data_IF_662239397568
#
_entry.id   IF_662239397568
#
_cell.length_a   1.000
_cell.length_b   1.000
_cell.length_c   1.000
_cell.angle_alpha   90.00
_cell.angle_beta   90.00
_cell.angle_gamma   90.00
#
_symmetry.space_group_name_H-M   'P 1'
#
loop_
_entity.id
_entity.type
_entity.pdbx_description
1 polymer ?
#
# COMPACT_ATOMS: atom_id res chain seq x y z
N UNK A 1 4.93 -22.66 -27.82
CA UNK A 1 5.62 -21.90 -27.21
C UNK A 1 4.65 -21.85 -26.16
N UNK A 2 4.75 -21.52 -24.75
CA UNK A 2 3.68 -21.59 -23.68
C UNK A 2 3.95 -20.05 -23.26
N UNK A 3 2.44 -19.49 -23.56
CA UNK A 3 1.87 -17.94 -23.28
C UNK A 3 2.30 -18.03 -21.79
N UNK A 4 3.16 -17.06 -21.45
CA UNK A 4 3.03 -16.84 -20.57
C UNK A 4 2.19 -15.65 -19.90
N UNK A 5 1.12 -15.97 -19.11
CA UNK A 5 0.09 -15.20 -18.55
C UNK A 5 1.20 -14.72 -17.38
N UNK A 6 2.07 -13.81 -17.21
CA UNK A 6 2.42 -13.17 -16.04
C UNK A 6 1.24 -12.92 -15.36
N UNK A 7 1.09 -13.46 -14.25
CA UNK A 7 0.15 -13.02 -13.56
C UNK A 7 0.24 -11.36 -12.77
N UNK A 8 0.67 -10.76 -12.92
CA UNK A 8 1.48 -9.27 -12.71
C UNK A 8 0.61 -8.70 -11.15
N UNK A 9 1.22 -8.57 -10.00
CA UNK A 9 0.92 -8.04 -8.90
C UNK A 9 0.71 -6.26 -9.40
N UNK A 10 -0.29 -5.41 -9.55
CA UNK A 10 0.33 -3.84 -9.67
C UNK A 10 0.36 -3.27 -8.23
N UNK A 11 0.78 -2.51 -8.13
CA UNK A 11 1.02 -1.71 -6.50
C UNK A 11 0.90 -0.26 -6.94
N UNK A 12 0.94 0.66 -5.72
CA UNK A 12 0.83 1.69 -5.69
C UNK A 12 2.16 1.80 -4.24
N UNK A 13 3.02 2.42 -4.12
CA UNK A 13 3.51 2.70 -2.83
C UNK A 13 3.49 4.14 -2.86
N UNK A 14 3.35 4.84 -1.29
CA UNK A 14 3.86 6.00 -0.60
C UNK A 14 4.55 5.98 1.00
N UNK A 15 5.40 7.13 0.39
CA UNK A 15 6.12 7.55 1.73
C UNK A 15 5.17 7.69 2.95
N UNK A 16 4.96 7.75 3.62
CA UNK A 16 4.31 7.77 5.29
C UNK A 16 4.88 8.37 6.08
N UNK A 17 4.62 9.95 6.57
CA UNK A 17 4.93 10.90 7.47
C UNK A 17 4.03 11.14 8.75
N UNK A 18 4.34 10.67 10.16
CA UNK A 18 3.42 11.00 10.95
C UNK A 18 4.21 11.73 12.27
N UNK A 19 3.02 12.91 12.39
CA UNK A 19 3.86 13.99 13.32
C UNK A 19 3.73 13.62 14.71
N UNK A 20 2.44 12.93 15.00
CA UNK A 20 2.31 12.24 16.58
C UNK A 20 2.67 10.78 16.49
N UNK A 21 3.07 10.60 17.70
CA UNK A 21 2.96 9.06 17.75
C UNK A 21 1.87 8.19 18.39
N UNK A 22 1.42 7.27 17.99
CA UNK A 22 -0.03 6.83 18.27
C UNK A 22 -0.47 5.26 17.40
N UNK A 23 -1.81 5.15 17.89
CA UNK A 23 -2.09 4.30 16.82
C UNK A 23 -2.44 4.90 16.19
N UNK A 24 -2.50 4.32 14.33
CA UNK A 24 -3.53 4.88 13.62
C UNK A 24 -4.11 3.56 12.94
N UNK A 25 -5.30 3.93 12.29
CA UNK A 25 -5.91 3.35 11.37
C UNK A 25 -6.03 3.51 10.20
N UNK A 26 -5.49 2.53 8.92
CA UNK A 26 -5.74 2.69 7.38
C UNK A 26 -6.59 1.62 6.88
N UNK A 27 -7.71 2.78 5.93
CA UNK A 27 -8.99 1.90 5.75
C UNK A 27 -8.67 2.05 3.96
N UNK A 28 -8.99 1.12 2.98
CA UNK A 28 -8.83 1.49 1.99
C UNK A 28 -10.47 1.88 1.21
N UNK A 29 -10.71 2.65 0.25
CA UNK A 29 -12.22 2.32 -0.06
C UNK A 29 -11.86 2.06 -1.74
N UNK A 30 -12.94 1.04 -2.50
CA UNK A 30 -12.68 0.82 -4.01
C UNK A 30 -14.07 -0.19 -3.80
N UNK A 31 -14.18 -1.19 -4.90
CA UNK A 31 -14.75 -1.59 -5.06
C UNK A 31 -14.02 -2.99 -5.54
N UNK A 32 -12.07 -2.85 -5.22
CA UNK A 32 -11.68 -3.52 -5.82
C UNK A 32 -11.37 -4.55 -4.36
N UNK A 33 -10.71 -5.64 -4.26
CA UNK A 33 -10.31 -6.54 -3.18
C UNK A 33 -9.35 -6.24 -3.03
N UNK A 34 -8.67 -4.84 -2.18
CA UNK A 34 -7.63 -4.15 -2.09
C UNK A 34 -6.57 -5.27 -0.63
N UNK A 35 -5.14 -5.19 -0.79
CA UNK A 35 -4.66 -5.86 0.28
C UNK A 35 -3.69 -4.72 0.19
N UNK A 36 -3.33 -4.26 1.52
CA UNK A 36 -2.84 -3.33 2.18
C UNK A 36 -0.96 -3.92 3.37
N UNK A 37 0.24 -3.16 2.61
CA UNK A 37 1.06 -3.82 3.57
C UNK A 37 1.82 -2.63 4.13
N UNK A 38 2.58 -2.80 5.29
CA UNK A 38 3.00 -1.38 5.72
C UNK A 38 4.41 -2.14 6.19
N UNK A 39 5.37 -0.94 5.79
CA UNK A 39 6.80 -1.20 6.32
C UNK A 39 7.59 -0.52 6.84
N UNK A 40 8.27 -0.35 7.67
CA UNK A 40 9.25 0.05 8.71
C UNK A 40 10.60 0.54 7.52
N UNK A 41 10.17 2.07 7.41
CA UNK A 41 11.42 2.55 6.40
C UNK A 41 11.42 2.02 4.66
N UNK A 42 11.65 0.91 4.08
CA UNK A 42 11.64 0.53 3.17
C UNK A 42 10.80 -0.13 2.81
N UNK A 43 10.36 -0.40 1.64
CA UNK A 43 9.99 -1.56 0.64
C UNK A 43 10.91 -1.88 -0.46
N UNK A 44 11.59 -3.46 -0.14
CA UNK A 44 12.26 -3.69 -1.09
C UNK A 44 11.94 -5.20 -1.88
N UNK A 45 10.89 -4.68 -3.02
CA UNK A 45 11.01 -6.21 -3.52
C UNK A 45 12.39 -6.55 -4.36
N UNK A 46 12.34 -8.03 -4.02
CA UNK A 46 11.81 -8.85 -3.89
C UNK A 46 11.51 -9.59 -2.84
N UNK A 47 12.22 -8.95 -1.66
CA UNK A 47 12.05 -9.21 -0.32
C UNK A 47 10.39 -8.37 0.18
N UNK A 48 9.77 -9.46 0.07
CA UNK A 48 8.34 -8.70 0.58
C UNK A 48 8.06 -8.63 2.59
N UNK A 49 8.77 -9.49 3.00
CA UNK A 49 9.30 -10.10 4.13
C UNK A 49 9.86 -8.98 4.78
N UNK A 50 11.07 -8.71 4.63
CA UNK A 50 12.21 -7.21 4.79
C UNK A 50 11.38 -6.30 5.28
N UNK A 51 11.24 -6.01 6.59
CA UNK A 51 11.02 -4.66 6.92
C UNK A 51 9.36 -4.50 7.09
N UNK A 52 8.96 -5.85 6.57
CA UNK A 52 7.14 -5.75 7.29
C UNK A 52 6.80 -5.43 8.35
N UNK A 53 5.93 -4.40 8.93
CA UNK A 53 5.00 -4.10 10.18
C UNK A 53 3.65 -4.78 10.04
N UNK A 54 3.12 -4.60 9.52
CA UNK A 54 1.74 -5.14 9.41
C UNK A 54 1.50 -5.80 7.73
N UNK A 55 0.09 -6.59 7.19
CA UNK A 55 -0.36 -6.91 6.06
C UNK A 55 -1.75 -6.90 6.36
N UNK A 56 -2.75 -6.72 5.55
CA UNK A 56 -3.96 -7.22 5.58
C UNK A 56 -4.91 -6.91 4.66
N UNK A 57 -5.37 -7.47 4.36
CA UNK A 57 -6.65 -8.16 3.31
C UNK A 57 -8.21 -8.11 3.52
N UNK A 58 -8.19 -8.20 4.95
CA UNK A 58 -9.53 -8.29 5.82
C UNK A 58 -10.22 -6.97 6.08
N UNK A 59 -11.03 -6.46 4.94
CA UNK A 59 -11.85 -5.21 5.48
C UNK A 59 -13.08 -5.36 6.39
N UNK A 60 -14.19 -4.75 7.30
CA UNK A 60 -15.49 -4.88 7.44
C UNK A 60 -15.98 -5.19 6.54
N UNK A 61 -16.16 -4.70 4.65
CA UNK A 61 -17.61 -5.16 4.33
C UNK A 61 -16.56 -6.09 2.73
N UNK A 62 -15.65 -6.79 3.24
CA UNK A 62 -15.18 -8.22 2.57
C UNK A 62 -14.51 -7.17 1.16
N UNK A 63 -14.18 -5.64 1.36
CA UNK A 63 -13.69 -5.29 0.25
C UNK A 63 -12.44 -4.15 0.56
N UNK A 64 -11.37 -4.57 0.71
CA UNK A 64 -9.86 -3.63 0.49
C UNK A 64 -9.60 -3.79 1.75
N UNK A 65 -8.46 -3.31 2.19
CA UNK A 65 -7.78 -3.81 3.50
C UNK A 65 -7.67 -2.86 4.50
N UNK A 66 -7.64 -3.23 5.42
CA UNK A 66 -7.22 -2.36 7.02
C UNK A 66 -6.16 -3.19 7.70
N UNK A 67 -6.05 -1.85 8.26
CA UNK A 67 -4.38 -1.87 9.31
C UNK A 67 -4.85 -1.21 10.20
N UNK A 68 -4.48 -1.44 11.38
CA UNK A 68 -4.39 -1.17 12.64
C UNK A 68 -2.99 -0.95 13.35
N UNK A 69 -2.10 0.17 13.54
CA UNK A 69 -1.15 -0.11 13.83
C UNK A 69 -0.50 1.08 14.74
N UNK A 70 0.77 0.63 15.75
CA UNK A 70 1.56 1.76 16.41
C UNK A 70 2.43 2.68 15.33
N UNK A 71 2.49 3.52 15.29
CA UNK A 71 3.58 4.62 14.37
C UNK A 71 4.38 5.91 14.99
N UNK A 72 5.65 6.04 14.83
CA UNK A 72 6.11 6.82 15.65
C UNK A 72 6.45 7.95 15.02
N UNK A 73 6.85 9.17 15.32
CA UNK A 73 7.29 10.29 14.54
C UNK A 73 8.62 10.85 13.65
N UNK A 74 9.52 10.44 14.13
CA UNK A 74 10.88 10.39 13.34
C UNK A 74 11.05 8.95 12.32
N UNK A 75 10.19 7.96 12.32
CA UNK A 75 9.99 7.19 11.49
C UNK A 75 9.37 7.28 10.42
N UNK A 76 10.18 7.20 9.07
CA UNK A 76 9.32 7.13 7.46
C UNK A 76 8.61 5.49 7.26
N UNK A 77 7.40 5.61 7.37
CA UNK A 77 7.03 4.29 6.89
C UNK A 77 6.45 4.18 5.09
N UNK A 78 6.44 3.00 4.42
CA UNK A 78 6.03 2.71 3.44
C UNK A 78 4.67 2.10 3.46
N UNK A 79 3.33 2.74 3.03
CA UNK A 79 2.41 2.08 2.53
C UNK A 79 2.50 1.55 0.84
N UNK A 80 2.00 -0.08 0.92
CA UNK A 80 1.97 -0.50 -0.41
C UNK A 80 0.20 -0.98 -0.36
N UNK A 81 -0.13 -0.50 -1.35
CA UNK A 81 -1.26 -0.64 -2.08
C UNK A 81 -1.31 -2.08 -3.06
N UNK A 82 -1.95 -2.96 -3.54
CA UNK A 82 -2.12 -4.18 -4.04
C UNK A 82 -3.84 -4.48 -4.17
N UNK A 83 -3.72 -5.17 -4.85
CA UNK A 83 -4.89 -5.99 -4.97
C UNK A 83 -4.76 -7.74 -4.59
N UNK A 84 -5.97 -8.70 -3.76
CA UNK A 84 -5.74 -9.21 -3.69
C UNK A 84 -5.07 -10.42 -5.29
N UNK A 85 -6.37 -10.45 -6.17
CA UNK A 85 -6.22 -11.05 -7.66
C UNK A 85 -5.10 -10.13 -8.47
N UNK A 86 -4.38 -10.99 -9.01
CA UNK A 86 -2.65 -9.85 -10.45
C UNK A 86 -4.59 -9.43 -11.23
N UNK A 87 -3.34 -8.56 -11.94
CA UNK A 87 -3.91 -7.86 -13.23
C UNK A 87 -5.16 -6.47 -12.66
N UNK A 88 -5.47 -6.57 -11.55
CA UNK A 88 -6.54 -5.36 -11.28
C UNK A 88 -5.75 -4.47 -10.86
N UNK A 89 -7.07 -3.39 -11.73
CA UNK A 89 -7.18 -1.87 -11.36
C UNK A 89 -8.03 -1.53 -11.18
N UNK A 90 -8.04 -0.23 -10.71
CA UNK A 90 -8.83 0.63 -10.79
C UNK A 90 -8.94 1.71 -9.35
N UNK A 91 -10.03 3.05 -9.59
CA UNK A 91 -9.60 3.94 -8.71
C UNK A 91 -9.62 3.27 -7.09
N UNK A 92 -9.19 3.39 -5.90
CA UNK A 92 -9.06 3.85 -5.04
C UNK A 92 -8.78 4.74 -3.78
N UNK A 93 -9.28 5.10 -2.44
CA UNK A 93 -9.17 6.25 -1.65
C UNK A 93 -8.55 5.57 -0.28
N UNK A 94 -7.54 6.16 0.30
CA UNK A 94 -7.11 5.55 1.72
C UNK A 94 -7.89 6.65 2.76
N UNK A 95 -8.55 6.18 3.67
CA UNK A 95 -8.75 6.70 4.79
C UNK A 95 -8.21 6.45 6.04
N UNK A 96 -7.37 7.47 6.55
CA UNK A 96 -6.81 7.23 7.96
C UNK A 96 -7.35 8.04 8.91
N UNK A 97 -7.52 7.01 10.03
CA UNK A 97 -7.95 7.81 11.56
C UNK A 97 -6.81 7.87 12.46
N UNK A 98 -6.45 8.42 13.36
CA UNK A 98 -5.72 8.68 14.39
C UNK A 98 -5.30 9.81 15.26
N UNK A 99 -4.35 10.05 16.29
CA UNK A 99 -3.89 11.00 16.67
C UNK A 99 -3.61 12.55 15.91
N UNK A 100 -3.13 12.27 14.89
CA UNK A 100 -3.07 13.41 13.58
C UNK A 100 -2.91 13.26 12.55
N UNK A 101 -2.95 13.75 11.23
CA UNK A 101 -3.04 13.54 10.17
C UNK A 101 -1.40 13.30 9.59
N UNK A 102 -1.35 11.92 8.80
CA UNK A 102 -0.39 10.96 7.94
C UNK A 102 -0.31 12.24 6.82
N UNK A 103 0.80 12.86 6.83
CA UNK A 103 1.47 12.97 4.99
C UNK A 103 1.80 11.76 4.21
N UNK A 104 0.87 11.46 3.02
CA UNK A 104 1.37 10.52 1.64
C UNK A 104 2.05 11.27 0.96
N UNK A 105 2.86 10.62 0.29
CA UNK A 105 4.12 11.11 -0.38
C UNK A 105 4.21 9.91 -2.04
N UNK A 106 3.92 10.00 -3.01
CA UNK A 106 4.02 8.64 -3.91
C UNK A 106 5.16 8.70 -4.13
N UNK A 107 5.37 7.24 -3.93
CA UNK A 107 6.80 6.68 -4.62
C UNK A 107 6.20 6.60 -5.89
N UNK A 108 7.13 7.13 -7.14
CA UNK A 108 7.25 7.28 -8.19
C UNK A 108 8.15 5.72 -8.39
N UNK A 109 7.38 4.61 -9.25
CA UNK A 109 7.91 3.22 -9.17
C UNK A 109 9.60 3.90 -10.25
N UNK A 110 10.10 3.59 -9.31
CA UNK A 110 11.86 3.92 -9.82
C UNK A 110 12.27 3.45 -11.20
N UNK A 111 11.59 4.32 -12.27
CA UNK A 111 12.71 4.17 -13.61
C UNK A 111 13.53 3.06 -13.74
N UNK A 112 12.94 2.14 -13.55
CA UNK A 112 14.26 1.32 -14.41
C UNK A 112 13.54 -0.13 -14.71
N UNK A 113 12.93 -0.82 -15.50
CA UNK A 113 12.13 -1.83 -15.87
C UNK A 113 10.68 -2.26 -15.02
N UNK A 114 10.16 -1.05 -14.78
CA UNK A 114 8.40 -1.01 -14.22
C UNK A 114 8.16 -0.91 -15.69
N UNK A 115 7.24 -1.74 -16.49
CA UNK A 115 6.51 -1.63 -17.47
C UNK A 115 5.19 -1.59 -17.03
N UNK A 116 4.83 -1.08 -15.99
CA UNK A 116 3.99 -1.62 -15.33
C UNK A 116 2.59 -0.55 -14.19
N UNK A 117 3.75 0.95 -14.41
CA UNK A 117 3.12 2.48 -13.70
C UNK A 117 2.64 3.21 -13.97
N UNK A 118 1.10 3.18 -14.47
CA UNK A 118 0.51 4.22 -14.84
C UNK A 118 -0.93 4.38 -14.28
N UNK A 119 -0.73 5.46 -13.10
CA UNK A 119 -2.01 5.84 -12.14
C UNK A 119 -2.23 7.11 -12.80
N UNK A 120 -3.16 7.02 -13.46
CA UNK A 120 -3.99 8.73 -13.74
C UNK A 120 -4.79 9.13 -12.99
N UNK A 121 -4.29 10.57 -12.35
CA UNK A 121 -4.87 10.87 -11.09
C UNK A 121 -6.14 12.10 -12.20
N UNK A 122 -7.55 11.40 -11.98
CA UNK A 122 -8.38 12.60 -12.49
C UNK A 122 -8.16 13.81 -11.37
#
# INVERSE_FOLDING_TARGET
MGDCSDSAYLYQAFRLYVSTAGYYSFKSISNMNTFGYLYNNSFVPPDLSQNLLASNNDGVDNQGFRLYIWLDTVTTYVLVVTTFNPNVTGPFSINVTGLASVTFSPMNASGENSIHSRALLS
#
